data_IF_227128609273
#
_entry.id   IF_227128609273
#
_cell.length_a   1.000
_cell.length_b   1.000
_cell.length_c   1.000
_cell.angle_alpha   90.00
_cell.angle_beta   90.00
_cell.angle_gamma   90.00
#
_symmetry.space_group_name_H-M   'P 1'
#
loop_
_entity.id
_entity.type
_entity.pdbx_description
1 polymer ?
#
# COMPACT_ATOMS: atom_id res chain seq x y z
N UNK A 1 19.15 1.22 -11.17
CA UNK A 1 20.66 1.86 -10.96
C UNK A 1 19.82 2.76 -10.05
N UNK A 2 21.11 3.24 -9.33
CA UNK A 2 20.83 4.40 -7.88
C UNK A 2 21.64 5.72 -8.29
N UNK A 3 20.77 6.39 -7.95
CA UNK A 3 21.64 7.99 -8.36
C UNK A 3 21.69 8.70 -7.38
N UNK A 4 22.98 9.62 -6.63
CA UNK A 4 23.02 10.19 -5.56
C UNK A 4 22.81 11.69 -5.76
N UNK A 5 21.60 12.21 -4.57
CA UNK A 5 21.06 13.33 -4.78
C UNK A 5 21.69 13.85 -3.27
N UNK A 6 22.48 14.76 -2.92
CA UNK A 6 22.53 15.48 -1.85
C UNK A 6 21.92 16.23 -1.40
N UNK A 7 21.45 16.28 -0.20
CA UNK A 7 20.55 16.83 0.26
C UNK A 7 20.50 17.61 2.11
N UNK A 8 21.13 18.89 2.00
CA UNK A 8 21.13 19.60 3.50
C UNK A 8 19.68 19.27 4.37
N UNK A 9 19.58 18.53 5.23
CA UNK A 9 18.62 18.69 6.18
C UNK A 9 18.15 19.88 7.14
N UNK A 10 17.40 20.13 7.36
CA UNK A 10 17.38 21.35 9.19
C UNK A 10 17.86 20.54 10.38
N UNK A 11 18.56 20.89 11.29
CA UNK A 11 19.31 20.07 12.41
C UNK A 11 17.66 19.38 12.92
N UNK A 12 16.76 19.64 13.31
CA UNK A 12 15.47 19.05 13.45
C UNK A 12 14.62 18.43 13.11
N UNK A 13 14.59 18.47 11.50
CA UNK A 13 13.98 17.57 10.78
C UNK A 13 15.29 16.00 10.81
N UNK A 14 16.47 16.25 10.82
CA UNK A 14 17.77 15.09 11.08
C UNK A 14 17.06 14.14 12.00
N UNK A 15 17.40 15.13 13.02
CA UNK A 15 16.97 14.42 14.48
C UNK A 15 15.73 13.57 14.87
N UNK A 16 14.60 14.28 13.91
CA UNK A 16 13.43 13.70 13.77
C UNK A 16 13.70 12.05 12.96
N UNK A 17 14.09 12.00 12.48
CA UNK A 17 14.88 11.20 11.03
C UNK A 17 15.29 10.04 11.66
N UNK A 18 16.82 10.79 12.59
CA UNK A 18 17.52 9.47 13.17
C UNK A 18 16.84 9.11 14.49
N UNK A 19 15.73 9.93 14.71
CA UNK A 19 15.23 9.07 16.14
C UNK A 19 14.04 8.25 15.45
N UNK A 20 13.31 8.49 14.40
CA UNK A 20 12.94 7.38 13.88
C UNK A 20 13.53 6.02 13.36
N UNK A 21 14.17 6.06 12.63
CA UNK A 21 15.07 4.90 12.13
C UNK A 21 15.41 4.25 13.17
N UNK A 22 16.31 4.98 14.46
CA UNK A 22 16.46 4.25 15.48
C UNK A 22 15.54 3.33 16.16
N UNK A 23 14.20 3.70 16.36
CA UNK A 23 13.26 2.89 17.20
C UNK A 23 12.69 1.81 15.44
N UNK A 24 13.22 1.86 14.76
CA UNK A 24 13.17 0.36 13.74
C UNK A 24 13.90 0.17 13.59
N UNK A 25 15.08 0.13 13.66
CA UNK A 25 16.27 -0.81 13.82
C UNK A 25 16.71 -0.79 12.13
N UNK A 26 16.52 0.47 11.47
CA UNK A 26 16.86 0.96 9.96
C UNK A 26 18.13 1.79 10.01
N UNK A 27 18.50 1.70 9.02
CA UNK A 27 19.40 2.60 8.26
C UNK A 27 19.06 4.51 8.33
N UNK A 28 19.30 5.25 8.88
CA UNK A 28 18.73 6.62 8.04
C UNK A 28 18.79 7.06 6.97
N UNK A 29 19.65 6.36 6.34
CA UNK A 29 19.77 6.91 4.57
C UNK A 29 17.98 5.79 3.92
N UNK A 30 18.11 4.16 4.70
CA UNK A 30 17.16 3.84 4.23
C UNK A 30 15.70 4.37 4.65
N UNK A 31 15.50 4.95 6.12
CA UNK A 31 14.31 5.55 5.80
C UNK A 31 14.41 7.08 5.06
N UNK A 32 15.38 7.81 4.94
CA UNK A 32 15.26 8.54 3.95
C UNK A 32 14.62 8.59 2.57
N UNK A 33 15.28 7.70 2.13
CA UNK A 33 15.04 7.00 0.23
C UNK A 33 13.51 6.77 0.50
N UNK A 34 13.23 5.75 1.67
CA UNK A 34 11.81 5.43 1.52
C UNK A 34 10.66 6.47 1.70
N UNK A 35 10.83 7.30 2.82
CA UNK A 35 10.13 8.95 2.99
C UNK A 35 9.93 9.92 1.50
N UNK A 36 11.20 9.94 1.02
CA UNK A 36 11.24 10.90 -0.41
C UNK A 36 10.62 10.41 -1.49
N UNK A 37 10.70 8.68 -1.70
CA UNK A 37 10.14 7.84 -3.26
C UNK A 37 8.45 8.36 -2.35
N UNK A 38 8.49 7.43 -1.00
CA UNK A 38 6.35 7.81 -0.70
C UNK A 38 6.22 9.17 -1.11
N UNK A 39 7.20 10.39 -0.59
CA UNK A 39 6.91 11.96 -0.61
C UNK A 39 6.27 12.14 -2.28
N UNK A 40 7.37 11.59 -2.73
CA UNK A 40 6.77 11.87 -4.37
C UNK A 40 5.91 11.38 -5.13
N UNK A 41 5.49 9.96 -4.38
CA UNK A 41 4.15 9.23 -5.07
C UNK A 41 2.94 10.07 -4.61
N UNK A 42 3.07 10.57 -3.13
CA UNK A 42 1.88 10.98 -2.79
C UNK A 42 1.23 12.10 -3.50
N UNK A 43 2.63 13.10 -3.88
CA UNK A 43 2.40 14.09 -4.39
C UNK A 43 1.67 14.32 -6.14
N UNK A 44 2.32 13.11 -6.79
CA UNK A 44 1.48 12.74 -8.03
C UNK A 44 0.53 11.97 -7.96
N UNK A 45 -0.28 11.56 -6.29
CA UNK A 45 -1.32 10.66 -6.67
C UNK A 45 -1.56 11.25 -5.15
N UNK A 46 -2.60 12.56 -5.10
CA UNK A 46 -3.77 12.79 -3.96
C UNK A 46 -4.50 12.01 -3.94
N UNK A 47 -4.44 11.53 -2.13
CA UNK A 47 -5.07 10.87 -1.14
C UNK A 47 -4.81 9.71 -1.30
N UNK A 48 -3.68 9.16 -1.43
CA UNK A 48 -2.88 7.67 -1.38
C UNK A 48 -2.23 8.51 -0.42
N UNK A 49 -1.90 7.29 0.43
CA UNK A 49 -0.15 7.08 1.77
C UNK A 49 0.03 5.87 1.39
N UNK A 50 1.12 5.71 2.32
CA UNK A 50 1.67 4.75 2.90
C UNK A 50 1.69 4.24 4.14
N UNK A 51 1.08 3.03 4.41
CA UNK A 51 0.91 2.22 5.88
C UNK A 51 1.70 0.63 6.04
N UNK A 52 2.21 1.11 7.20
CA UNK A 52 2.43 -0.63 7.60
C UNK A 52 1.73 -1.63 7.53
N UNK A 53 1.50 -2.84 6.70
CA UNK A 53 0.89 -4.10 6.69
C UNK A 53 1.56 -5.90 7.24
N UNK A 54 1.02 -6.35 7.08
CA UNK A 54 1.95 -7.65 7.31
C UNK A 54 2.55 -8.30 6.16
N UNK A 55 2.34 -7.84 5.28
CA UNK A 55 2.81 -8.19 3.72
C UNK A 55 4.26 -7.16 3.60
N UNK A 56 4.21 -6.22 4.66
CA UNK A 56 5.16 -5.33 4.69
C UNK A 56 4.60 -3.72 4.32
N UNK A 57 5.48 -2.76 3.84
CA UNK A 57 4.54 -1.00 3.76
C UNK A 57 3.54 -1.03 2.41
N UNK A 58 2.60 -0.85 2.38
CA UNK A 58 1.59 -0.73 1.50
C UNK A 58 0.91 0.71 1.54
N UNK A 59 0.43 0.83 -0.11
CA UNK A 59 0.36 1.97 -0.50
C UNK A 59 -1.68 1.50 -0.44
N UNK A 60 -2.50 2.80 -0.05
CA UNK A 60 -3.69 3.10 0.53
C UNK A 60 -4.53 4.02 0.39
N UNK A 61 -5.44 4.04 -0.07
CA UNK A 61 -6.62 5.00 0.26
C UNK A 61 -6.51 6.38 1.81
N UNK A 62 -6.21 7.34 1.70
CA UNK A 62 -5.64 8.76 3.21
C UNK A 62 -6.71 7.82 4.47
N UNK A 63 -8.39 7.72 3.70
CA UNK A 63 -9.12 7.09 4.33
C UNK A 63 -9.71 6.30 3.64
N UNK A 64 -9.34 4.57 3.79
CA UNK A 64 -10.06 3.54 3.14
C UNK A 64 -9.38 2.37 3.19
N UNK A 65 -9.55 1.44 2.31
CA UNK A 65 -9.09 -0.16 2.22
C UNK A 65 -7.29 1.02 0.95
N UNK A 66 -6.86 -0.46 1.54
CA UNK A 66 -5.38 -0.66 0.85
C UNK A 66 -5.82 -0.53 -0.39
N UNK A 67 -4.69 0.10 -1.66
CA UNK A 67 -4.64 0.66 -3.42
C UNK A 67 -5.21 -1.18 -3.65
N UNK A 68 -4.31 -2.47 -3.13
CA UNK A 68 -4.37 -3.78 -3.50
C UNK A 68 -5.80 -4.44 -3.54
N UNK A 69 -6.19 -3.75 -2.44
CA UNK A 69 -8.07 -4.22 -2.43
C UNK A 69 -9.17 -3.40 -3.23
N UNK A 70 -8.76 -2.31 -3.56
CA UNK A 70 -9.29 -1.55 -4.72
C UNK A 70 -9.54 -2.10 -5.75
N UNK A 71 -8.40 -2.68 -6.37
CA UNK A 71 -7.58 -2.80 -7.33
C UNK A 71 -8.86 -4.23 -8.08
N UNK A 72 -8.13 -5.56 -6.40
CA UNK A 72 -8.52 -6.97 -6.18
C UNK A 72 -10.21 -6.42 -6.60
N UNK A 73 -11.08 -5.74 -5.87
CA UNK A 73 -12.47 -5.74 -6.28
C UNK A 73 -12.58 -5.30 -7.94
N UNK A 74 -12.29 -3.93 -8.29
CA UNK A 74 -12.34 -3.76 -9.94
C UNK A 74 -12.49 -5.06 -11.05
N UNK A 75 -11.09 -5.67 -10.59
CA UNK A 75 -10.58 -6.54 -11.40
C UNK A 75 -12.20 -7.91 -11.29
N UNK A 76 -12.45 -8.35 -10.51
CA UNK A 76 -13.66 -9.23 -9.87
C UNK A 76 -14.77 -8.87 -10.86
N UNK A 77 -15.33 -7.85 -10.83
CA UNK A 77 -16.47 -7.17 -11.62
C UNK A 77 -17.15 -7.31 -12.94
N UNK A 78 -17.66 -7.79 -13.31
CA UNK A 78 -18.15 -8.12 -14.52
C UNK A 78 -18.24 -6.71 -15.54
N UNK A 79 -18.66 -5.60 -14.56
CA UNK A 79 -18.50 -4.26 -15.25
C UNK A 79 -17.08 -3.31 -15.61
N UNK A 80 -17.44 -2.76 -16.69
CA UNK A 80 -16.51 -1.97 -17.19
C UNK A 80 -16.30 -0.67 -17.33
N UNK A 81 -15.02 -0.39 -17.70
CA UNK A 81 -15.02 1.39 -18.17
C UNK A 81 -15.99 2.11 -16.47
N UNK A 82 -16.91 3.06 -16.80
CA UNK A 82 -17.24 3.71 -15.86
C UNK A 82 -18.53 3.13 -14.53
N UNK A 83 -19.14 2.47 -15.17
CA UNK A 83 -20.13 1.37 -14.50
C UNK A 83 -19.00 0.29 -13.69
N UNK A 84 -17.98 0.41 -13.81
CA UNK A 84 -16.83 -0.35 -12.92
C UNK A 84 -16.53 0.67 -11.89
N UNK A 85 -16.07 1.32 -11.97
CA UNK A 85 -15.42 2.82 -10.94
C UNK A 85 -17.41 2.96 -9.91
N UNK A 86 -18.29 3.16 -10.72
CA UNK A 86 -19.33 3.35 -9.86
C UNK A 86 -19.87 1.84 -9.04
N UNK A 87 -19.97 0.85 -9.65
CA UNK A 87 -19.46 -0.27 -8.82
C UNK A 87 -19.17 -0.43 -7.60
N UNK A 88 -17.83 -0.41 -7.27
CA UNK A 88 -16.50 -0.71 -7.17
C UNK A 88 -16.85 0.58 -5.51
N UNK A 89 -17.02 1.95 -6.11
CA UNK A 89 -17.53 2.54 -5.36
C UNK A 89 -18.69 2.12 -3.95
N UNK A 90 -19.59 1.65 -4.91
CA UNK A 90 -21.00 1.40 -4.09
C UNK A 90 -20.28 0.25 -2.49
N UNK A 91 -19.84 -0.64 -3.60
CA UNK A 91 -19.30 -1.76 -2.70
C UNK A 91 -18.38 -1.57 -1.71
N UNK A 92 -17.70 -0.84 -1.59
CA UNK A 92 -16.16 -0.21 -0.80
C UNK A 92 -16.84 0.72 0.16
N UNK A 93 -18.20 1.15 0.06
CA UNK A 93 -18.44 2.80 0.38
C UNK A 93 -17.63 3.57 0.08
N UNK A 94 -16.96 3.95 -0.88
CA UNK A 94 -16.32 4.93 -1.42
C UNK A 94 -16.62 5.79 -2.02
N UNK A 95 -15.94 7.07 -2.30
CA UNK A 95 -16.36 8.10 -3.89
C UNK A 95 -15.89 7.33 -4.82
N UNK A 96 -16.23 8.01 -6.12
CA UNK A 96 -15.72 7.36 -7.28
C UNK A 96 -14.43 7.96 -7.04
N UNK A 97 -14.05 9.13 -6.99
CA UNK A 97 -12.75 9.79 -6.72
C UNK A 97 -11.95 9.61 -6.36
N UNK A 98 -11.72 8.45 -4.91
CA UNK A 98 -11.35 7.60 -4.57
C UNK A 98 -10.79 6.76 -5.03
N UNK A 99 -11.81 5.67 -5.72
CA UNK A 99 -11.55 4.42 -6.75
C UNK A 99 -10.83 4.93 -7.87
N UNK A 100 -10.59 6.31 -8.70
CA UNK A 100 -10.11 6.70 -9.58
C UNK A 100 -8.66 6.97 -9.16
N UNK A 101 -8.52 7.51 -7.92
CA UNK A 101 -7.06 7.82 -7.48
C UNK A 101 -6.37 6.56 -7.21
N UNK A 102 -7.06 5.28 -6.24
CA UNK A 102 -6.32 4.03 -6.74
C UNK A 102 -6.42 3.65 -8.13
N UNK A 103 -6.71 3.51 -8.79
CA UNK A 103 -7.02 2.80 -10.16
C UNK A 103 -5.79 3.91 -11.16
N UNK A 104 -5.71 5.34 -10.75
CA UNK A 104 -4.54 6.07 -11.03
C UNK A 104 -3.44 5.43 -10.42
N UNK A 105 -3.17 5.01 -9.11
CA UNK A 105 -1.70 5.10 -8.55
C UNK A 105 -1.64 3.36 -9.09
N UNK A 106 -2.47 2.49 -9.43
CA UNK A 106 -2.30 1.27 -10.52
C UNK A 106 -1.64 1.23 -11.43
N UNK A 107 -2.03 2.48 -12.08
CA UNK A 107 -1.55 2.96 -13.65
C UNK A 107 -0.09 2.70 -13.63
N UNK A 108 0.42 3.88 -12.66
CA UNK A 108 2.11 3.82 -12.74
C UNK A 108 2.63 2.71 -11.23
N UNK A 109 2.17 1.90 -10.87
CA UNK A 109 2.58 0.94 -9.98
C UNK A 109 2.23 -0.29 -10.33
N UNK A 110 1.76 -1.02 -11.09
CA UNK A 110 1.02 -2.12 -11.17
C UNK A 110 2.19 -3.27 -10.84
N UNK A 111 3.18 -3.75 -11.21
CA UNK A 111 3.72 -4.43 -10.18
C UNK A 111 3.69 -4.44 -9.21
N UNK A 112 3.90 -3.47 -8.05
CA UNK A 112 3.56 -3.42 -6.75
C UNK A 112 2.44 -3.79 -6.12
N UNK A 113 1.37 -3.36 -6.89
CA UNK A 113 0.26 -3.70 -6.58
C UNK A 113 0.01 -5.09 -6.14
N UNK A 114 0.03 -5.73 -8.05
CA UNK A 114 0.41 -7.15 -7.86
C UNK A 114 0.78 -7.84 -6.93
N UNK A 115 1.97 -7.97 -7.08
CA UNK A 115 2.70 -8.69 -5.56
C UNK A 115 2.07 -8.32 -4.41
N UNK A 116 1.70 -7.11 -4.19
CA UNK A 116 0.88 -7.46 -2.90
C UNK A 116 -0.43 -8.24 -3.10
N UNK A 117 -1.32 -8.43 -3.95
CA UNK A 117 -2.64 -8.71 -4.09
C UNK A 117 -2.22 -10.51 -4.06
N UNK A 118 -0.99 -10.75 -4.82
CA UNK A 118 -0.15 -12.21 -4.61
C UNK A 118 0.26 -12.72 -3.29
N UNK A 119 0.65 -11.31 -2.66
CA UNK A 119 1.12 -11.53 -1.45
C UNK A 119 0.19 -11.99 -0.01
N UNK A 120 -0.54 -10.80 0.29
CA UNK A 120 -2.06 -11.58 0.64
C UNK A 120 -3.15 -12.65 0.23
N UNK A 121 -2.75 -13.18 -1.12
CA UNK A 121 -3.54 -14.16 -1.26
C UNK A 121 -2.99 -15.38 -0.48
N UNK A 122 -1.40 -15.88 -0.63
CA UNK A 122 -0.75 -16.63 0.01
C UNK A 122 -0.65 -16.57 1.24
N UNK A 123 -0.60 -15.50 2.03
CA UNK A 123 -0.72 -15.47 3.37
C UNK A 123 -2.24 -15.49 4.32
N UNK A 124 -3.62 -15.44 3.24
CA UNK A 124 -4.59 -16.07 3.54
C UNK A 124 -4.63 -17.86 3.51
N UNK A 125 -4.15 -18.31 2.60
CA UNK A 125 -4.17 -19.54 2.40
C UNK A 125 -3.74 -20.34 3.51
N UNK A 126 -2.19 -19.91 3.72
CA UNK A 126 -1.66 -20.06 5.03
C UNK A 126 -2.17 -19.89 6.09
N UNK A 127 -2.77 -18.90 6.47
CA UNK A 127 -3.53 -18.39 7.61
C UNK A 127 -4.97 -20.17 7.52
N UNK A 128 -5.74 -20.04 6.82
CA UNK A 128 -6.13 -20.97 6.80
C UNK A 128 -5.80 -22.79 7.13
N UNK A 129 -4.99 -23.18 6.34
CA UNK A 129 -4.13 -23.97 6.48
C UNK A 129 -3.67 -24.55 8.06
N UNK A 130 -3.16 -23.05 8.55
CA UNK A 130 -2.83 -23.17 9.99
C UNK A 130 -4.51 -23.47 11.06
N UNK A 131 -5.33 -22.57 10.40
CA UNK A 131 -6.59 -22.65 11.46
C UNK A 131 -6.92 -24.21 11.18
N UNK A 132 -7.25 -24.91 10.18
CA UNK A 132 -7.33 -26.43 9.94
C UNK A 132 -6.77 -27.54 11.09
N UNK A 133 -5.32 -27.02 10.77
CA UNK A 133 -4.35 -28.10 11.43
C UNK A 133 -5.27 -27.78 12.81
N UNK A 134 -5.09 -26.28 13.37
CA UNK A 134 -5.23 -26.08 14.81
C UNK A 134 -6.66 -26.83 15.17
N UNK A 135 -7.63 -26.99 14.48
CA UNK A 135 -9.05 -27.55 14.82
C UNK A 135 -8.78 -28.70 14.81
N UNK A 136 -7.87 -29.48 13.94
CA UNK A 136 -7.71 -31.12 13.80
C UNK A 136 -7.15 -31.61 15.10
N UNK A 137 -6.08 -30.24 15.68
CA UNK A 137 -5.80 -30.92 17.11
C UNK A 137 -6.31 -30.79 18.40
N UNK A 138 -7.32 -29.99 18.29
CA UNK A 138 -8.49 -29.63 19.31
C UNK A 138 -9.65 -30.60 18.98
N UNK A 139 -9.98 -31.22 17.96
CA UNK A 139 -11.04 -31.93 18.27
C UNK A 139 -10.75 -33.65 18.75
#
# INVERSE_FOLDING_TARGET
MSEVVSVRFPSEVARRLRERAAARAEPVSGLAQRLVDEGLRMDAHPGIVFRPGPSGRRAALARGPDVWEVIRLVRSLDARGEEAVDEAAEWLGLGEAQVRAALSYYGDFPREIDEQITANKTAADSAQKSWETQQQLLG
#
